data_IF_327731666003
#
_entry.id   IF_327731666003
#
_cell.length_a   1.000
_cell.length_b   1.000
_cell.length_c   1.000
_cell.angle_alpha   90.00
_cell.angle_beta   90.00
_cell.angle_gamma   90.00
#
_symmetry.space_group_name_H-M   'P 1'
#
loop_
_entity.id
_entity.type
_entity.pdbx_description
1 polymer ?
#
# COMPACT_ATOMS: atom_id res chain seq x y z
N UNK A 1 6.65 0.31 -5.55
CA UNK A 1 5.95 -0.32 -4.18
C UNK A 1 6.89 -1.14 -3.10
N UNK A 2 8.11 -2.48 -4.00
CA UNK A 2 9.12 -2.55 -3.25
C UNK A 2 9.98 -1.77 -2.21
N UNK A 3 10.42 -0.88 -2.84
CA UNK A 3 11.62 0.25 -2.80
C UNK A 3 10.83 1.24 -1.42
N UNK A 4 9.41 1.30 -1.67
CA UNK A 4 8.89 2.34 -0.93
C UNK A 4 9.06 1.71 0.70
N UNK A 5 8.24 0.02 0.89
CA UNK A 5 8.10 -0.91 1.84
C UNK A 5 9.43 -0.36 2.54
N UNK A 6 10.55 -0.84 1.55
CA UNK A 6 11.78 -0.95 2.40
C UNK A 6 12.57 0.11 2.62
N UNK A 7 12.15 1.48 2.58
CA UNK A 7 12.24 2.59 2.69
C UNK A 7 11.43 3.65 3.92
N UNK A 8 10.40 2.63 4.06
CA UNK A 8 9.17 2.83 5.68
C UNK A 8 9.59 2.12 6.55
N UNK A 9 10.48 0.66 6.33
CA UNK A 9 10.48 0.04 7.59
C UNK A 9 11.80 0.46 8.20
N UNK A 10 12.98 1.01 7.39
CA UNK A 10 13.87 1.47 7.62
C UNK A 10 13.95 2.43 8.68
N UNK A 11 13.04 3.63 7.92
CA UNK A 11 12.44 4.89 8.75
C UNK A 11 12.19 4.22 10.38
N UNK A 12 11.53 3.21 9.98
CA UNK A 12 10.47 3.19 11.23
C UNK A 12 11.35 2.50 12.24
N UNK A 13 12.68 1.95 12.05
CA UNK A 13 13.41 1.11 12.47
C UNK A 13 14.56 2.11 13.28
N UNK A 14 14.57 3.20 12.60
CA UNK A 14 15.72 4.18 12.72
C UNK A 14 15.05 5.10 13.44
N UNK A 15 13.53 4.90 14.60
CA UNK A 15 12.95 6.02 15.08
C UNK A 15 12.10 7.24 14.55
N UNK A 16 12.50 7.34 12.90
CA UNK A 16 11.92 8.48 12.27
C UNK A 16 10.75 7.94 11.29
N UNK A 17 9.63 7.89 11.77
CA UNK A 17 8.36 7.52 11.10
C UNK A 17 8.29 8.58 10.40
N UNK A 18 8.24 9.71 10.67
CA UNK A 18 7.50 11.11 10.26
C UNK A 18 8.33 11.80 8.83
N UNK A 19 9.85 10.79 8.37
CA UNK A 19 10.58 11.16 7.14
C UNK A 19 9.93 11.63 5.83
N UNK A 20 8.60 10.62 6.20
CA UNK A 20 7.59 10.44 5.05
C UNK A 20 6.45 10.92 5.23
N UNK A 21 6.03 11.70 4.18
CA UNK A 21 4.45 12.19 4.41
C UNK A 21 3.53 11.11 4.41
N UNK A 22 2.94 10.75 5.62
CA UNK A 22 1.85 10.11 5.26
C UNK A 22 0.96 9.57 4.23
N UNK A 23 0.35 11.15 3.72
CA UNK A 23 -0.69 10.99 2.99
C UNK A 23 -0.17 11.05 1.70
N UNK A 24 1.27 11.11 1.39
CA UNK A 24 1.44 11.28 0.13
C UNK A 24 1.78 9.37 -0.37
N UNK A 25 2.44 8.99 1.14
CA UNK A 25 2.63 7.32 0.88
C UNK A 25 0.90 6.43 0.56
N UNK A 26 0.24 7.46 1.14
CA UNK A 26 -1.35 6.56 0.73
C UNK A 26 -2.12 7.17 -0.37
N UNK A 27 -1.64 8.21 -0.66
CA UNK A 27 -2.06 8.17 -2.01
C UNK A 27 -0.89 7.49 -3.10
N UNK A 28 0.39 7.31 -3.49
CA UNK A 28 1.17 6.64 -3.78
C UNK A 28 0.44 5.12 -4.09
N UNK A 29 0.13 4.51 -2.82
CA UNK A 29 0.21 3.41 -2.67
C UNK A 29 -1.79 2.69 -3.33
N UNK A 30 -2.39 3.70 -3.06
CA UNK A 30 -3.99 3.74 -3.68
C UNK A 30 -3.74 3.98 -4.85
N UNK A 31 -2.70 4.63 -5.61
CA UNK A 31 -2.97 4.85 -6.60
C UNK A 31 -2.66 3.56 -7.65
N UNK A 32 -1.60 2.83 -7.00
CA UNK A 32 -1.61 1.42 -7.72
C UNK A 32 -2.40 0.36 -7.84
N UNK A 33 -3.15 0.67 -6.93
CA UNK A 33 -4.77 -0.33 -6.61
C UNK A 33 -5.27 -0.74 -8.06
N UNK A 34 -5.87 -1.99 -8.30
CA UNK A 34 -6.69 -2.36 -9.54
C UNK A 34 -7.87 -2.78 -8.92
N UNK A 35 -9.13 -2.94 -10.32
CA UNK A 35 -10.10 -3.09 -9.81
C UNK A 35 -10.17 -4.27 -9.80
N UNK A 36 -9.55 -5.37 -10.01
CA UNK A 36 -9.52 -6.90 -9.03
C UNK A 36 -8.73 -6.97 -7.68
N UNK A 37 -8.67 -5.95 -7.22
CA UNK A 37 -7.76 -5.55 -5.48
C UNK A 37 -6.45 -5.58 -5.40
N UNK A 38 -5.71 -6.34 -6.68
CA UNK A 38 -4.54 -6.38 -6.68
C UNK A 38 -3.81 -5.16 -6.63
N UNK A 39 -2.24 -5.04 -6.61
CA UNK A 39 -1.05 -3.67 -6.54
C UNK A 39 -0.21 -3.95 -7.82
N UNK A 40 0.36 -3.01 -7.86
CA UNK A 40 0.98 -3.05 -9.11
C UNK A 40 2.36 -2.30 -8.24
N UNK A 41 3.29 -2.82 -9.48
CA UNK A 41 4.45 -1.96 -9.08
C UNK A 41 4.42 -0.13 -8.65
N UNK A 42 3.86 0.28 -9.73
CA UNK A 42 3.48 1.53 -9.50
C UNK A 42 2.60 1.62 -10.39
N UNK A 43 1.49 2.94 -10.74
CA UNK A 43 0.62 3.38 -11.55
C UNK A 43 0.39 3.02 -12.96
N UNK A 44 -0.78 2.07 -13.14
CA UNK A 44 -0.79 1.81 -14.63
C UNK A 44 0.31 0.66 -14.90
N UNK A 45 0.87 0.13 -13.76
CA UNK A 45 1.30 -1.37 -13.71
C UNK A 45 0.76 -2.31 -13.50
N UNK A 46 0.16 -3.86 -13.73
CA UNK A 46 -0.71 -4.83 -13.82
C UNK A 46 0.08 -5.46 -12.09
N UNK A 47 -1.33 -5.70 -11.98
CA UNK A 47 -1.27 -6.27 -10.53
C UNK A 47 -0.61 -7.67 -10.17
N UNK A 48 0.29 -7.50 -8.98
CA UNK A 48 0.79 -8.48 -8.88
C UNK A 48 0.80 -8.92 -7.54
N UNK A 49 1.13 -10.53 -7.34
CA UNK A 49 1.07 -10.95 -5.64
C UNK A 49 1.74 -10.28 -4.83
N UNK A 50 3.23 -10.17 -5.47
CA UNK A 50 4.35 -9.24 -4.13
C UNK A 50 4.18 -7.73 -4.17
N UNK A 51 3.80 -7.00 -4.98
CA UNK A 51 3.06 -5.73 -4.71
C UNK A 51 2.34 -5.51 -4.05
N UNK A 52 1.39 -6.78 -4.37
CA UNK A 52 -0.10 -6.41 -3.07
C UNK A 52 0.10 -6.50 -1.74
N UNK A 53 0.88 -7.34 -1.37
CA UNK A 53 1.46 -7.78 0.19
C UNK A 53 2.14 -6.38 0.21
N UNK A 54 3.27 -6.15 -0.19
CA UNK A 54 3.72 -5.21 0.16
C UNK A 54 2.54 -3.77 0.27
N UNK A 55 1.75 -3.28 -0.58
CA UNK A 55 1.01 -2.21 -0.35
C UNK A 55 0.55 -2.59 1.26
N UNK A 56 -0.28 -3.67 1.61
CA UNK A 56 -0.81 -3.96 2.29
C UNK A 56 0.05 -3.74 4.01
N UNK A 57 1.30 -4.15 3.58
CA UNK A 57 2.94 -3.90 4.82
C UNK A 57 2.29 -2.42 4.69
N UNK A 58 2.82 -1.86 4.39
CA UNK A 58 2.95 -0.51 3.73
C UNK A 58 1.91 0.38 4.54
N UNK A 59 0.30 0.36 4.30
CA UNK A 59 -0.71 0.30 4.98
C UNK A 59 -1.36 0.25 6.42
N UNK A 60 -0.62 -1.36 6.73
CA UNK A 60 -0.31 -1.73 8.02
C UNK A 60 0.34 -0.83 8.97
N UNK A 61 1.56 -0.36 8.38
CA UNK A 61 3.03 -0.10 8.91
C UNK A 61 2.47 1.31 9.85
N UNK A 62 1.98 2.60 8.69
CA UNK A 62 1.30 3.62 9.00
C UNK A 62 -0.26 3.85 9.46
N UNK A 63 -0.54 2.83 10.27
CA UNK A 63 -1.82 2.53 10.66
C UNK A 63 -3.27 3.23 9.52
N UNK A 64 -3.07 2.83 8.54
CA UNK A 64 -4.06 3.40 7.03
C UNK A 64 -5.12 1.93 6.65
N UNK A 65 -5.05 0.75 7.08
CA UNK A 65 -5.30 -0.08 6.47
C UNK A 65 -7.14 0.40 6.25
N UNK A 66 -7.78 1.15 6.71
CA UNK A 66 -8.97 1.43 6.68
C UNK A 66 -9.08 2.75 5.25
N UNK A 67 -8.41 3.01 4.52
CA UNK A 67 -8.33 3.32 3.47
C UNK A 67 -8.77 2.83 2.49
N UNK A 68 -8.38 1.36 2.05
CA UNK A 68 -9.10 0.36 1.44
C UNK A 68 -10.80 0.23 1.44
N UNK A 69 -11.72 0.80 2.40
CA UNK A 69 -12.72 0.81 2.77
C UNK A 69 -13.66 1.65 2.49
N UNK A 70 -12.72 2.83 1.87
CA UNK A 70 -13.13 4.30 1.40
C UNK A 70 -14.25 3.79 -0.15
N UNK A 71 -15.07 4.38 -0.54
CA UNK A 71 -15.71 4.31 -1.70
C UNK A 71 -14.95 4.07 -2.81
N UNK A 72 -15.65 3.13 -3.61
CA UNK A 72 -14.49 2.82 -5.21
C UNK A 72 -13.19 1.92 -4.95
N UNK A 73 -12.82 1.82 -3.51
CA UNK A 73 -11.72 0.72 -3.30
C UNK A 73 -11.80 -0.50 -3.19
N UNK A 74 -12.93 -1.19 -3.07
CA UNK A 74 -13.76 -2.64 -2.93
C UNK A 74 -13.30 -2.76 -1.70
N UNK A 75 -12.77 -2.18 -0.33
CA UNK A 75 -12.70 -3.08 0.69
C UNK A 75 -11.85 -3.94 0.95
N UNK A 76 -11.43 -4.12 2.39
CA UNK A 76 -10.03 -5.34 2.94
C UNK A 76 -10.63 -6.63 1.97
N UNK A 77 -12.07 -6.68 1.72
CA UNK A 77 -12.17 -8.20 1.46
C UNK A 77 -11.79 -8.07 0.22
N UNK A 78 -11.78 -7.52 -1.21
CA UNK A 78 -11.68 -7.50 -2.06
C UNK A 78 -10.17 -8.17 -2.34
N UNK A 79 -8.96 -7.02 -1.58
CA UNK A 79 -7.56 -7.35 -1.53
C UNK A 79 -7.32 -8.94 -0.65
N UNK A 80 -8.16 -9.35 0.11
CA UNK A 80 -8.19 -10.45 0.73
C UNK A 80 -8.10 -11.52 -0.29
N UNK A 81 -9.20 -11.65 -1.12
CA UNK A 81 -9.23 -12.59 -2.26
C UNK A 81 -8.44 -12.71 -3.26
N UNK A 82 -7.48 -11.81 -3.50
CA UNK A 82 -6.54 -11.28 -4.06
C UNK A 82 -4.90 -12.09 -3.48
N UNK A 83 -5.23 -12.35 -2.19
CA UNK A 83 -3.93 -12.98 -1.32
C UNK A 83 -4.11 -14.31 -1.23
#
# INVERSE_FOLDING_TARGET
>A
MSGLYWGLTALHLLGHPEALPRAEVIAFVISCQHENGGFGAAPGHDAHMLYTVSAIQILATIDALDELDLPGRGGKDKVGAWT
#
